data_IF_636525374743
#
_entry.id   IF_636525374743
#
_cell.length_a   1.000
_cell.length_b   1.000
_cell.length_c   1.000
_cell.angle_alpha   90.00
_cell.angle_beta   90.00
_cell.angle_gamma   90.00
#
_symmetry.space_group_name_H-M   'P 1'
#
loop_
_entity.id
_entity.type
_entity.pdbx_description
1 polymer ?
#
# COMPACT_ATOMS: atom_id res chain seq x y z
N UNK A 1 -15.94 -21.51 10.05
CA UNK A 1 -16.33 -21.46 11.60
C UNK A 1 -15.24 -21.71 12.08
N UNK A 2 -15.14 -19.91 12.46
CA UNK A 2 -14.19 -19.39 13.53
C UNK A 2 -14.58 -19.71 15.02
N UNK A 3 -14.34 -20.58 15.06
CA UNK A 3 -14.97 -20.79 16.86
C UNK A 3 -14.19 -18.99 17.09
N UNK A 4 -15.07 -18.61 18.79
CA UNK A 4 -14.55 -17.53 19.08
C UNK A 4 -13.99 -17.83 20.22
N UNK A 5 -12.65 -17.78 20.48
CA UNK A 5 -11.56 -18.18 21.58
C UNK A 5 -11.43 -16.91 21.98
N UNK A 6 -12.27 -17.12 22.88
CA UNK A 6 -12.18 -15.67 24.34
C UNK A 6 -10.65 -16.34 25.17
N UNK A 7 -9.87 -15.26 24.81
CA UNK A 7 -8.80 -15.61 25.71
C UNK A 7 -7.14 -15.92 24.66
N UNK A 8 -7.51 -15.94 23.39
CA UNK A 8 -6.03 -15.96 22.81
C UNK A 8 -5.10 -15.05 22.64
N UNK A 9 -3.81 -15.58 23.65
CA UNK A 9 -2.61 -15.05 24.31
C UNK A 9 -1.48 -14.93 23.09
N UNK A 10 -0.74 -13.84 22.48
CA UNK A 10 0.15 -13.63 21.85
C UNK A 10 1.79 -13.05 22.53
N UNK A 11 2.77 -13.72 22.10
CA UNK A 11 3.94 -13.00 22.67
C UNK A 11 3.79 -11.53 21.91
N UNK A 12 3.33 -11.73 20.52
CA UNK A 12 3.82 -9.98 19.85
C UNK A 12 2.26 -10.47 18.84
N UNK A 13 1.67 -9.34 18.81
CA UNK A 13 0.50 -8.52 17.70
C UNK A 13 1.27 -7.53 16.71
N UNK A 14 0.86 -7.87 15.69
CA UNK A 14 1.28 -7.01 14.79
C UNK A 14 -0.26 -6.46 14.02
N UNK A 15 -0.01 -5.50 13.99
CA UNK A 15 -1.73 -5.10 13.20
C UNK A 15 -1.50 -4.53 11.86
N UNK A 16 -2.12 -5.10 10.92
CA UNK A 16 -2.34 -4.61 9.69
C UNK A 16 -1.27 -5.77 8.89
N UNK A 17 -1.92 -6.80 7.71
CA UNK A 17 -0.72 -6.87 6.54
C UNK A 17 -0.77 -6.46 5.24
N UNK A 18 -0.03 -5.40 5.65
CA UNK A 18 0.64 -4.38 4.23
C UNK A 18 2.00 -4.34 4.47
N UNK A 19 2.88 -4.21 3.63
CA UNK A 19 4.79 -4.19 3.24
C UNK A 19 5.46 -4.24 5.18
N UNK A 20 4.45 -3.44 5.75
CA UNK A 20 5.26 -3.12 7.42
C UNK A 20 4.91 -4.43 7.96
N UNK A 21 3.83 -4.86 7.99
CA UNK A 21 3.56 -5.86 8.73
C UNK A 21 3.72 -7.50 8.51
N UNK A 22 3.44 -7.60 7.02
CA UNK A 22 4.00 -9.09 6.47
C UNK A 22 6.09 -9.05 6.74
N UNK A 23 6.45 -7.62 6.25
CA UNK A 23 7.96 -7.96 6.91
C UNK A 23 8.31 -7.78 8.23
N UNK A 24 7.22 -7.36 9.12
CA UNK A 24 7.49 -7.63 10.39
C UNK A 24 7.34 -9.16 10.92
N UNK A 25 6.52 -9.45 10.28
CA UNK A 25 6.05 -11.18 10.91
C UNK A 25 7.29 -12.13 10.19
N UNK A 26 7.76 -11.70 8.75
CA UNK A 26 8.73 -12.04 8.58
C UNK A 26 9.90 -12.33 8.93
N UNK A 27 10.41 -11.16 9.74
CA UNK A 27 11.72 -10.70 10.97
C UNK A 27 11.65 -11.42 12.31
N UNK A 28 10.14 -11.64 12.76
CA UNK A 28 9.79 -12.09 14.02
C UNK A 28 10.14 -13.89 13.72
N UNK A 29 9.95 -14.27 12.68
CA UNK A 29 9.76 -15.76 12.50
C UNK A 29 11.57 -16.36 11.97
N UNK A 30 12.17 -15.24 11.08
CA UNK A 30 13.77 -15.74 10.70
C UNK A 30 14.08 -14.96 11.94
N UNK A 31 13.55 -14.83 13.42
CA UNK A 31 14.67 -14.23 14.75
C UNK A 31 13.93 -15.45 15.80
N UNK A 32 13.59 -16.70 15.29
CA UNK A 32 12.76 -17.99 15.91
C UNK A 32 11.58 -17.33 17.07
N UNK A 33 10.97 -15.94 16.80
CA UNK A 33 9.38 -15.93 17.66
C UNK A 33 8.47 -16.45 16.71
N UNK A 34 8.14 -17.38 16.91
CA UNK A 34 6.79 -18.21 16.64
C UNK A 34 5.46 -18.18 16.93
N UNK A 35 5.48 -17.27 18.07
CA UNK A 35 4.13 -16.84 18.93
C UNK A 35 3.71 -15.79 19.01
N UNK A 36 3.33 -15.55 17.60
CA UNK A 36 2.94 -14.17 17.27
C UNK A 36 1.41 -14.11 15.99
N UNK A 37 0.68 -13.31 16.19
CA UNK A 37 -0.30 -12.91 15.01
C UNK A 37 -0.31 -11.82 14.23
N UNK A 38 -1.06 -11.85 13.35
CA UNK A 38 -0.72 -10.34 12.54
C UNK A 38 -2.29 -10.76 12.05
N UNK A 39 -2.86 -9.42 13.07
CA UNK A 39 -4.49 -8.52 12.78
C UNK A 39 -4.46 -8.12 11.29
N UNK A 40 -4.89 -8.63 10.61
CA UNK A 40 -6.09 -7.78 9.06
C UNK A 40 -7.04 -7.56 9.66
N UNK A 41 -7.77 -6.65 8.96
CA UNK A 41 -9.36 -6.59 9.14
C UNK A 41 -10.10 -6.96 7.40
N UNK A 42 -9.03 -6.50 6.75
CA UNK A 42 -9.31 -7.16 5.18
C UNK A 42 -9.22 -8.61 4.79
N UNK A 43 -9.85 -8.53 4.22
CA UNK A 43 -10.12 -10.17 3.74
C UNK A 43 -8.70 -11.28 3.23
N UNK A 44 -8.02 -10.14 3.06
CA UNK A 44 -6.63 -10.35 2.24
C UNK A 44 -5.07 -9.56 2.31
N UNK A 45 -4.09 -9.96 1.52
CA UNK A 45 -2.29 -9.43 1.76
C UNK A 45 -2.49 -8.01 1.02
N UNK A 46 -1.61 -7.81 1.38
CA UNK A 46 -1.50 -6.04 0.82
C UNK A 46 -1.39 -4.46 1.20
N UNK A 47 -2.83 -4.06 2.50
CA UNK A 47 -2.73 -3.25 3.11
C UNK A 47 -3.36 -1.87 1.84
N UNK A 48 -2.34 -1.22 1.47
CA UNK A 48 -2.79 -0.03 0.44
C UNK A 48 -3.12 -0.82 -0.86
N UNK A 49 -2.09 -1.47 -1.29
CA UNK A 49 -2.16 -2.36 -2.18
C UNK A 49 -3.25 -3.30 -2.57
N UNK A 50 -4.29 -3.72 -1.66
CA UNK A 50 -5.00 -4.41 -1.33
C UNK A 50 -6.47 -3.28 -1.84
N UNK A 51 -6.41 -2.71 -0.82
CA UNK A 51 -7.46 -1.63 -0.53
C UNK A 51 -7.87 -0.62 -2.21
N UNK A 52 -6.60 0.14 -2.82
CA UNK A 52 -6.63 0.76 -3.43
C UNK A 52 -6.79 0.04 -5.05
N UNK A 53 -7.73 0.13 -5.71
CA UNK A 53 -7.88 -0.78 -6.84
C UNK A 53 -8.75 0.51 -8.25
N UNK A 54 -8.59 1.42 -7.92
CA UNK A 54 -8.88 2.01 -9.06
C UNK A 54 -8.07 2.13 -10.51
N UNK A 55 -8.84 2.63 -11.72
CA UNK A 55 -7.95 2.18 -12.77
C UNK A 55 -6.64 3.23 -12.77
N UNK A 56 -5.83 2.51 -13.26
CA UNK A 56 -4.42 3.34 -13.23
C UNK A 56 -3.43 3.23 -11.70
N UNK A 57 -4.39 2.43 -10.82
CA UNK A 57 -3.66 2.54 -9.28
C UNK A 57 -2.01 1.46 -9.70
N UNK A 58 -1.01 2.71 -9.89
CA UNK A 58 0.74 2.36 -9.48
C UNK A 58 1.31 2.68 -8.68
N UNK A 59 2.25 2.56 -8.19
CA UNK A 59 3.67 3.18 -7.62
C UNK A 59 4.33 4.11 -8.17
N UNK A 60 4.45 5.39 -7.87
CA UNK A 60 5.28 6.85 -8.20
C UNK A 60 6.56 5.77 -7.43
N UNK A 61 6.93 4.96 -6.93
CA UNK A 61 8.44 4.68 -6.58
C UNK A 61 8.92 3.54 -7.44
N UNK A 62 10.05 3.26 -7.99
CA UNK A 62 10.47 2.56 -9.02
C UNK A 62 10.78 1.11 -8.67
N UNK A 63 10.24 0.28 -8.86
CA UNK A 63 9.83 -1.05 -8.30
C UNK A 63 10.77 -1.90 -7.95
N UNK A 64 12.03 -1.98 -8.59
CA UNK A 64 13.55 -2.31 -7.71
C UNK A 64 13.61 -1.91 -6.28
N UNK A 65 13.07 -0.62 -6.31
CA UNK A 65 13.31 0.12 -4.43
C UNK A 65 11.83 -0.27 -3.74
N UNK A 66 10.76 -0.35 -4.69
CA UNK A 66 9.76 -0.55 -3.67
C UNK A 66 9.52 -1.87 -3.56
N UNK A 67 10.22 -2.50 -2.95
CA UNK A 67 10.41 -4.24 -2.56
C UNK A 67 11.16 -4.01 -1.40
N UNK A 68 11.06 -5.18 -0.49
CA UNK A 68 11.43 -5.56 0.30
C UNK A 68 13.25 -6.07 0.12
N UNK A 69 13.97 -5.40 0.70
CA UNK A 69 15.42 -5.45 0.82
C UNK A 69 15.82 -6.78 0.76
N UNK A 70 15.39 -8.10 1.84
CA UNK A 70 15.65 -9.59 1.37
C UNK A 70 14.77 -9.96 0.79
N UNK A 71 14.28 -9.62 -0.19
CA UNK A 71 12.87 -10.89 -1.24
C UNK A 71 12.83 -10.01 -2.35
N UNK A 72 13.97 -9.53 -3.00
CA UNK A 72 14.08 -8.79 -4.53
C UNK A 72 12.91 -9.42 -5.35
N UNK A 73 11.90 -8.84 -6.10
CA UNK A 73 11.46 -9.77 -7.08
C UNK A 73 12.26 -9.35 -8.82
N UNK A 74 12.97 -10.16 -9.30
CA UNK A 74 13.78 -10.15 -10.75
C UNK A 74 12.65 -10.26 -11.87
N UNK A 75 11.58 -10.20 -11.16
CA UNK A 75 9.96 -10.46 -11.95
C UNK A 75 9.17 -9.47 -12.75
N UNK A 76 9.05 -7.85 -12.02
CA UNK A 76 8.86 -6.62 -12.24
C UNK A 76 8.69 -6.45 -13.59
N UNK A 77 7.16 -6.40 -14.48
CA UNK A 77 7.07 -6.02 -15.71
C UNK A 77 7.29 -4.51 -16.16
N UNK A 78 7.05 -3.66 -15.00
CA UNK A 78 7.30 -2.39 -15.44
C UNK A 78 8.36 -1.64 -14.32
N UNK A 79 8.65 -0.57 -14.88
CA UNK A 79 9.92 0.68 -13.81
C UNK A 79 9.26 0.89 -12.57
N UNK A 80 8.05 1.22 -12.74
CA UNK A 80 7.05 1.99 -11.71
C UNK A 80 5.77 0.54 -11.70
N UNK A 81 5.98 -0.42 -10.78
CA UNK A 81 4.71 -1.34 -10.74
C UNK A 81 3.14 -0.94 -10.80
N UNK A 82 2.35 -1.37 -11.31
CA UNK A 82 0.99 -1.26 -11.19
C UNK A 82 0.59 -2.29 -9.89
N UNK A 83 -0.56 -2.10 -8.93
CA UNK A 83 -1.15 -2.33 -7.93
C UNK A 83 -1.58 -3.98 -7.87
N UNK A 84 -1.61 -4.37 -8.92
CA UNK A 84 -2.06 -6.17 -8.87
C UNK A 84 -0.75 -6.28 -8.57
N UNK A 85 0.22 -5.95 -9.65
CA UNK A 85 1.90 -6.57 -9.05
C UNK A 85 1.92 -6.76 -7.87
N UNK A 86 2.05 -5.57 -7.50
CA UNK A 86 2.81 -5.29 -5.91
C UNK A 86 1.77 -6.03 -4.39
N UNK A 87 0.42 -5.92 -5.09
CA UNK A 87 -0.01 -6.67 -3.89
C UNK A 87 -0.12 -8.15 -4.18
N UNK A 88 0.38 -8.45 -5.50
CA UNK A 88 0.44 -10.48 -5.62
C UNK A 88 2.03 -10.40 -5.19
N UNK A 89 3.10 -9.55 -5.28
CA UNK A 89 4.52 -9.68 -4.79
C UNK A 89 4.41 -9.90 -3.28
N UNK A 90 3.53 -9.14 -2.43
CA UNK A 90 3.28 -9.27 -1.07
C UNK A 90 3.00 -10.26 -0.58
N UNK A 91 1.68 -11.02 -1.15
CA UNK A 91 1.09 -11.89 -0.76
C UNK A 91 2.17 -13.49 -1.57
N UNK A 92 2.63 -13.00 -2.32
CA UNK A 92 3.77 -13.98 -2.73
C UNK A 92 4.91 -14.41 -1.79
N UNK A 93 5.25 -13.09 -1.06
CA UNK A 93 6.52 -13.11 -0.37
C UNK A 93 5.83 -13.52 1.05
N UNK A 94 4.73 -12.87 1.64
CA UNK A 94 4.39 -13.81 2.69
C UNK A 94 3.87 -15.36 2.47
N UNK A 95 3.35 -16.18 1.49
CA UNK A 95 3.56 -17.54 1.34
C UNK A 95 4.60 -18.13 1.39
N UNK A 96 5.25 -17.32 0.60
CA UNK A 96 6.99 -18.66 0.71
C UNK A 96 7.56 -18.33 1.97
N UNK A 97 7.40 -17.23 2.72
CA UNK A 97 8.18 -17.28 3.87
C UNK A 97 7.03 -18.12 4.96
N UNK A 98 6.31 -18.50 4.63
CA UNK A 98 5.19 -19.11 5.52
C UNK A 98 4.41 -18.55 6.58
N UNK A 99 4.54 -17.27 6.73
CA UNK A 99 3.71 -16.37 7.53
C UNK A 99 2.23 -16.28 7.27
N UNK A 100 1.46 -16.80 6.32
CA UNK A 100 0.30 -16.71 5.96
C UNK A 100 -0.64 -17.55 7.06
N UNK A 101 -0.09 -18.54 7.88
CA UNK A 101 -0.82 -19.17 8.91
C UNK A 101 -0.81 -18.32 10.18
N UNK A 102 0.17 -17.27 10.15
CA UNK A 102 -0.22 -16.43 11.24
C UNK A 102 -0.92 -15.11 11.27
N UNK A 103 -1.54 -14.95 10.10
CA UNK A 103 -2.77 -14.18 9.69
C UNK A 103 -3.71 -13.98 9.96
N UNK A 104 -4.57 -13.18 10.80
CA UNK A 104 -6.01 -13.48 11.02
C UNK A 104 -6.93 -12.19 10.03
N UNK A 105 -7.51 -12.77 8.72
CA UNK A 105 -8.13 -12.16 8.60
C UNK A 105 -9.55 -11.81 8.78
N UNK A 106 -10.27 -10.39 8.35
CA UNK A 106 -11.40 -9.93 8.88
C UNK A 106 -11.30 -9.65 10.18
N UNK A 107 -9.99 -9.61 10.55
CA UNK A 107 -9.80 -9.03 11.93
C UNK A 107 -9.46 -7.99 12.38
N UNK A 108 -10.68 -6.81 12.78
CA UNK A 108 -10.17 -5.18 12.58
C UNK A 108 -9.82 -5.01 14.31
N UNK A 109 -8.90 -4.47 14.65
CA UNK A 109 -8.46 -4.03 15.88
C UNK A 109 -9.54 -2.31 16.32
N UNK A 110 -10.02 -2.26 17.28
CA UNK A 110 -10.90 -1.62 17.57
C UNK A 110 -10.16 -0.72 18.74
N UNK A 111 -9.55 -0.99 19.50
CA UNK A 111 -9.09 -0.57 20.26
C UNK A 111 -8.05 -1.43 21.58
N UNK A 112 -7.02 -0.53 22.17
CA UNK A 112 -5.60 -1.30 22.60
C UNK A 112 -5.32 -0.57 23.93
N UNK A 113 -5.93 -1.17 25.13
CA UNK A 113 -5.10 -1.02 26.46
C UNK A 113 -4.05 -1.78 26.88
N UNK A 114 -3.49 -0.68 27.40
CA UNK A 114 -2.08 -1.38 28.89
C UNK A 114 -2.27 -1.68 29.89
N UNK A 115 -2.74 -2.91 30.20
CA UNK A 115 -2.56 -3.92 31.40
C UNK A 115 -1.69 -3.39 32.62
N UNK A 116 -1.24 -2.54 33.57
CA UNK A 116 -0.06 -2.84 34.13
C UNK A 116 0.06 -3.50 35.21
N UNK A 117 -0.83 -3.92 35.96
CA UNK A 117 -0.85 -4.97 36.79
C UNK A 117 -0.78 -6.43 36.39
N UNK A 118 -1.10 -6.84 34.97
CA UNK A 118 -0.90 -8.11 33.81
C UNK A 118 0.23 -7.54 33.49
N UNK A 119 0.69 -6.46 32.71
CA UNK A 119 1.86 -6.54 31.83
C UNK A 119 1.75 -6.89 30.59
N UNK A 120 0.47 -6.76 30.31
CA UNK A 120 -0.03 -7.33 29.12
C UNK A 120 -0.69 -6.05 28.16
N UNK A 121 -0.80 -5.86 26.81
CA UNK A 121 -2.08 -5.11 25.84
C UNK A 121 -3.05 -6.14 26.05
N UNK A 122 -4.06 -5.30 26.35
CA UNK A 122 -5.54 -5.84 26.04
C UNK A 122 -6.07 -5.57 24.48
N UNK A 123 -6.30 -5.77 23.96
CA UNK A 123 -6.46 -5.48 21.96
C UNK A 123 -8.43 -6.23 21.93
N UNK A 124 -9.58 -4.69 22.04
CA UNK A 124 -10.14 -5.50 21.35
C UNK A 124 -10.20 -5.63 20.26
N UNK A 125 -10.88 -6.73 19.57
CA UNK A 125 -11.14 -6.90 17.97
C UNK A 125 -12.62 -7.38 17.27
N UNK A 126 -12.44 -7.01 16.28
CA UNK A 126 -13.92 -7.62 15.75
C UNK A 126 -14.07 -8.73 15.99
N UNK A 127 -13.31 -9.50 16.08
CA UNK A 127 -13.35 -10.93 16.21
C UNK A 127 -13.58 -11.32 17.92
N UNK A 128 -13.01 -10.35 18.68
CA UNK A 128 -13.23 -10.94 20.00
C UNK A 128 -11.32 -10.41 20.80
N UNK A 129 -11.55 -10.44 21.96
CA UNK A 129 -10.49 -10.54 22.78
C UNK A 129 -8.81 -10.49 22.24
N UNK A 130 -8.15 -10.22 21.83
CA UNK A 130 -6.85 -10.94 21.94
C UNK A 130 -5.72 -10.14 23.46
N UNK A 131 -4.91 -10.70 23.57
CA UNK A 131 -3.50 -9.73 24.60
C UNK A 131 -2.19 -10.56 24.07
N UNK A 132 -1.28 -9.71 24.31
CA UNK A 132 -0.06 -9.34 23.82
C UNK A 132 0.78 -9.02 24.80
N UNK A 133 2.10 -9.86 24.35
CA UNK A 133 3.20 -8.71 25.83
C UNK A 133 3.58 -7.59 24.58
N UNK A 134 3.51 -7.45 23.60
CA UNK A 134 3.72 -6.84 22.79
C UNK A 134 3.01 -6.42 21.59
N UNK A 135 2.99 -5.27 21.19
CA UNK A 135 2.58 -4.86 20.41
C UNK A 135 3.33 -3.97 18.66
N UNK A 136 2.97 -4.29 17.96
CA UNK A 136 3.48 -3.79 16.69
C UNK A 136 2.70 -3.19 15.72
N UNK A 137 1.90 -1.77 15.83
CA UNK A 137 1.14 -0.63 14.74
C UNK A 137 1.63 -0.71 13.39
N UNK A 138 1.04 -1.43 12.54
CA UNK A 138 1.60 -1.23 11.24
C UNK A 138 0.27 -1.42 9.98
N UNK A 139 -0.89 -0.32 10.43
CA UNK A 139 -1.92 -0.31 9.70
C UNK A 139 -2.10 0.54 8.65
N UNK A 140 -0.37 1.37 8.32
CA UNK A 140 -0.12 1.90 7.05
C UNK A 140 -1.27 3.68 6.84
N UNK A 141 -0.84 4.25 6.49
CA UNK A 141 -1.49 5.55 6.52
C UNK A 141 -2.41 5.76 5.37
N UNK A 142 -2.59 5.17 4.17
CA UNK A 142 -3.27 5.02 3.31
C UNK A 142 -4.47 4.02 2.71
N UNK A 143 -5.09 3.17 3.33
CA UNK A 143 -5.91 2.76 3.51
C UNK A 143 -7.55 3.14 3.81
N UNK A 144 -7.47 4.30 4.69
CA UNK A 144 -8.98 4.85 5.13
C UNK A 144 -9.09 6.11 4.14
N UNK A 145 -10.11 6.19 3.79
CA UNK A 145 -10.86 7.16 2.81
C UNK A 145 -10.79 8.39 3.27
N UNK A 146 -10.56 9.46 2.93
CA UNK A 146 -11.05 10.88 3.75
C UNK A 146 -11.93 11.71 2.97
N UNK A 147 -13.25 11.56 3.31
CA UNK A 147 -14.62 12.31 2.15
C UNK A 147 -14.43 13.54 2.87
N UNK A 148 -14.08 14.26 1.95
CA UNK A 148 -14.57 16.21 2.07
C UNK A 148 -15.91 16.68 3.11
N UNK A 149 -15.92 16.91 3.85
CA UNK A 149 -17.50 17.65 4.00
C UNK A 149 -17.78 18.89 2.89
N UNK A 150 -18.68 18.41 1.78
CA UNK A 150 -18.93 19.15 0.80
C UNK A 150 -20.63 19.48 1.31
N UNK A 151 -21.17 20.48 1.75
CA UNK A 151 -22.74 20.70 1.66
C UNK A 151 -23.31 20.53 0.65
N UNK A 152 -24.55 19.41 1.07
CA UNK A 152 -25.18 18.85 0.18
C UNK A 152 -25.01 17.39 -1.00
N UNK A 153 -23.55 16.82 -0.12
CA UNK A 153 -22.97 16.36 -0.98
C UNK A 153 -24.08 14.45 -0.46
N UNK A 154 -24.57 14.30 0.50
CA UNK A 154 -25.57 13.24 0.66
C UNK A 154 -27.18 13.71 0.14
N UNK A 155 -27.29 14.64 -0.44
CA UNK A 155 -28.26 14.93 -1.24
C UNK A 155 -28.54 14.67 -2.56
N UNK A 156 -26.90 14.51 -2.78
CA UNK A 156 -26.88 14.16 -4.55
C UNK A 156 -27.02 12.76 -4.58
N UNK A 157 -28.19 12.63 -5.93
CA UNK A 157 -28.92 11.43 -6.67
C UNK A 157 -28.23 10.56 -7.34
N UNK A 158 -26.88 10.71 -7.41
CA UNK A 158 -25.77 10.10 -8.20
C UNK A 158 -25.04 9.12 -7.39
N UNK A 159 -24.14 8.55 -8.43
CA UNK A 159 -23.32 7.49 -7.15
C UNK A 159 -22.10 8.33 -7.21
N UNK A 160 -21.76 8.68 -5.63
CA UNK A 160 -20.80 8.87 -4.96
C UNK A 160 -19.58 7.47 -4.28
N UNK A 161 -18.69 7.57 -4.60
CA UNK A 161 -17.31 7.03 -3.78
C UNK A 161 -15.69 7.35 -4.15
N UNK A 162 -15.46 7.28 -2.90
CA UNK A 162 -13.41 7.54 -2.93
C UNK A 162 -12.66 6.46 -3.65
N UNK A 163 -11.69 6.89 -4.13
CA UNK A 163 -10.62 6.14 -5.20
C UNK A 163 -10.22 4.98 -4.26
N UNK A 164 -10.22 4.84 -2.75
CA UNK A 164 -9.72 4.59 -2.07
C UNK A 164 -10.89 2.95 -1.78
N UNK A 165 -11.70 3.41 -2.31
CA UNK A 165 -13.41 2.10 -2.00
C UNK A 165 -13.65 2.45 -3.28
N UNK A 166 -12.97 1.99 -4.83
CA UNK A 166 -13.31 1.98 -6.02
C UNK A 166 -14.33 0.99 -6.25
N UNK A 167 -15.68 1.31 -6.77
CA UNK A 167 -16.48 0.84 -6.52
C UNK A 167 -16.59 0.18 -8.11
N UNK A 168 -16.83 -1.14 -8.33
CA UNK A 168 -15.87 -1.77 -9.69
C UNK A 168 -17.61 -2.36 -10.21
N UNK A 169 -18.66 -2.11 -9.47
CA UNK A 169 -19.88 -2.42 -10.09
C UNK A 169 -20.57 -1.25 -10.91
N UNK A 170 -19.99 -0.25 -11.18
CA UNK A 170 -20.68 0.75 -12.07
C UNK A 170 -20.01 1.15 -12.90
N UNK A 171 -20.74 0.83 -14.02
CA UNK A 171 -20.42 1.46 -15.80
C UNK A 171 -20.27 2.57 -15.96
N UNK A 172 -19.14 3.52 -15.74
CA UNK A 172 -18.67 4.94 -15.89
C UNK A 172 -18.98 5.38 -17.80
N UNK A 173 -18.88 4.35 -18.63
CA UNK A 173 -19.50 4.93 -19.98
C UNK A 173 -20.24 5.52 -20.16
N UNK A 174 -20.33 6.39 -20.92
CA UNK A 174 -21.50 7.43 -21.28
C UNK A 174 -22.01 8.20 -20.58
N UNK A 175 -21.19 8.09 -18.65
CA UNK A 175 -22.18 9.40 -17.49
C UNK A 175 -20.99 10.30 -17.64
N UNK A 176 -22.16 11.69 -17.29
CA UNK A 176 -20.88 12.52 -17.07
C UNK A 176 -20.08 12.01 -15.42
N UNK A 177 -18.70 12.28 -15.21
CA UNK A 177 -18.28 11.92 -14.18
C UNK A 177 -17.67 13.50 -12.99
N UNK A 178 -17.52 13.95 -12.24
CA UNK A 178 -17.55 14.63 -11.14
C UNK A 178 -15.99 13.94 -10.52
N UNK A 179 -14.40 14.44 -10.52
CA UNK A 179 -13.95 13.98 -9.64
C UNK A 179 -13.05 15.35 -8.89
N UNK A 180 -13.29 14.73 -7.83
CA UNK A 180 -12.81 16.05 -6.31
C UNK A 180 -11.76 15.93 -6.23
N UNK A 181 -10.83 16.63 -6.48
CA UNK A 181 -9.28 16.39 -6.06
C UNK A 181 -7.90 16.39 -7.15
N UNK A 182 -6.71 16.81 -6.87
CA UNK A 182 -5.91 16.71 -8.05
C UNK A 182 -4.57 15.71 -7.49
N UNK A 183 -4.47 15.02 -6.20
CA UNK A 183 -3.74 13.80 -5.76
C UNK A 183 -2.78 12.80 -6.43
N UNK A 184 -1.99 12.18 -6.30
CA UNK A 184 -1.74 11.09 -6.87
C UNK A 184 -2.93 10.31 -7.35
N UNK A 185 -3.54 9.94 -6.91
CA UNK A 185 -4.76 8.70 -7.37
C UNK A 185 -5.74 9.60 -8.58
N UNK A 186 -5.96 10.77 -8.18
CA UNK A 186 -6.64 11.31 -9.72
C UNK A 186 -5.87 11.35 -10.88
N UNK A 187 -4.48 11.99 -10.68
CA UNK A 187 -3.58 12.20 -11.98
C UNK A 187 -3.45 10.80 -12.16
N UNK A 188 -3.85 9.45 -11.34
CA UNK A 188 -3.57 8.00 -12.71
C UNK A 188 -5.10 7.74 -13.17
N UNK A 189 -6.26 8.05 -11.51
CA UNK A 189 -7.29 7.74 -12.47
C UNK A 189 -8.05 8.47 -13.70
N UNK A 190 -7.95 9.44 -13.51
CA UNK A 190 -8.23 10.34 -14.47
C UNK A 190 -8.21 10.13 -15.93
N UNK A 191 -7.03 10.12 -16.14
CA UNK A 191 -6.59 9.53 -17.82
C UNK A 191 -7.36 7.92 -18.24
N UNK A 192 -7.37 7.31 -17.50
CA UNK A 192 -7.69 6.16 -17.34
C UNK A 192 -9.28 5.64 -17.41
N UNK A 193 -10.26 6.94 -17.25
CA UNK A 193 -11.51 6.74 -16.99
C UNK A 193 -12.14 8.22 -18.31
N UNK A 194 -11.46 9.05 -18.34
CA UNK A 194 -12.08 10.13 -19.20
C UNK A 194 -12.02 9.27 -20.61
N UNK A 195 -11.42 8.56 -21.60
CA UNK A 195 -11.87 8.35 -22.85
C UNK A 195 -13.35 7.29 -22.79
N UNK A 196 -13.72 6.74 -21.26
CA UNK A 196 -14.79 5.87 -21.53
C UNK A 196 -16.29 6.74 -21.17
N UNK A 197 -15.89 8.11 -20.42
CA UNK A 197 -16.86 8.97 -19.97
C UNK A 197 -17.47 10.24 -21.35
N UNK A 198 -18.37 10.15 -20.76
CA UNK A 198 -19.26 11.87 -21.88
C UNK A 198 -18.81 13.15 -21.78
N UNK A 199 -18.38 13.05 -20.46
CA UNK A 199 -18.34 14.54 -19.73
C UNK A 199 -17.13 14.10 -18.43
N UNK A 200 -15.89 14.49 -18.11
CA UNK A 200 -15.37 14.40 -17.19
C UNK A 200 -14.92 15.88 -16.59
N UNK A 201 -15.58 16.31 -15.08
CA UNK A 201 -15.22 17.26 -14.74
C UNK A 201 -14.33 17.29 -13.36
N UNK A 202 -12.95 17.77 -13.31
CA UNK A 202 -11.85 17.64 -12.32
C UNK A 202 -12.23 18.81 -11.58
N UNK A 203 -12.33 18.82 -10.43
CA UNK A 203 -12.24 19.89 -9.26
C UNK A 203 -11.03 20.30 -8.20
N UNK A 204 -10.25 21.35 -8.34
CA UNK A 204 -9.00 21.46 -8.27
C UNK A 204 -9.09 22.98 -7.08
N UNK A 205 -8.51 22.32 -6.16
CA UNK A 205 -8.35 23.70 -5.17
C UNK A 205 -7.01 24.29 -5.52
N UNK A 206 -5.90 23.57 -5.21
CA UNK A 206 -4.66 23.29 -5.60
C UNK A 206 -3.74 22.65 -6.09
N UNK A 207 -3.49 23.66 -7.75
CA UNK A 207 -2.49 22.50 -8.60
C UNK A 207 -1.57 21.97 -7.82
N UNK A 208 -1.03 20.59 -8.00
CA UNK A 208 0.10 19.83 -7.62
C UNK A 208 0.95 20.05 -8.38
N UNK A 209 2.88 20.06 -8.56
CA UNK A 209 3.60 19.86 -9.03
C UNK A 209 3.41 18.46 -9.60
N UNK A 210 2.89 18.39 -11.03
CA UNK A 210 3.37 17.20 -11.92
C UNK A 210 4.76 16.98 -12.93
N UNK A 211 5.45 15.53 -12.30
CA UNK A 211 7.06 15.78 -13.18
C UNK A 211 6.64 14.48 -13.84
N UNK A 212 7.47 14.38 -15.41
CA UNK A 212 7.29 13.51 -16.09
C UNK A 212 7.72 12.28 -15.48
N UNK A 213 6.71 11.29 -15.76
CA UNK A 213 6.72 9.94 -15.14
C UNK A 213 7.66 8.91 -16.12
N UNK A 214 8.81 8.20 -15.79
CA UNK A 214 10.27 7.56 -16.85
C UNK A 214 9.70 6.43 -16.42
N UNK A 215 8.19 5.66 -16.80
CA UNK A 215 7.82 4.91 -17.23
C UNK A 215 8.35 4.11 -17.61
N UNK A 216 9.06 2.94 -17.60
CA UNK A 216 9.04 1.76 -19.32
C UNK A 216 8.73 0.71 -18.37
N UNK A 217 8.33 -0.42 -19.91
CA UNK A 217 8.54 -1.84 -19.32
C UNK A 217 9.56 -2.54 -19.51
N UNK A 218 9.80 -3.33 -18.30
CA UNK A 218 11.16 -4.20 -18.01
C UNK A 218 11.00 -5.16 -19.14
N UNK A 219 12.31 -5.40 -19.97
CA UNK A 219 11.96 -6.22 -21.08
C UNK A 219 12.23 -7.60 -20.57
N UNK A 220 11.63 -8.92 -21.07
CA UNK A 220 12.23 -9.95 -21.12
C UNK A 220 13.77 -10.61 -20.76
N UNK A 221 14.46 -9.39 -21.71
CA UNK A 221 15.98 -10.13 -21.43
C UNK A 221 16.59 -9.60 -20.07
N UNK A 222 16.07 -8.34 -19.75
CA UNK A 222 16.28 -7.79 -18.21
C UNK A 222 16.13 -8.95 -17.17
N UNK A 223 14.21 -8.89 -17.53
CA UNK A 223 14.15 -10.00 -16.19
C UNK A 223 14.61 -11.26 -16.48
N UNK A 224 15.17 -11.85 -17.34
CA UNK A 224 16.26 -13.07 -17.21
C UNK A 224 17.38 -12.82 -16.91
N UNK A 225 17.83 -11.75 -16.86
CA UNK A 225 19.36 -11.46 -16.61
C UNK A 225 19.24 -11.67 -14.78
N UNK A 226 18.31 -10.70 -14.59
CA UNK A 226 17.92 -10.30 -13.26
C UNK A 226 17.37 -11.85 -12.21
N UNK A 227 16.89 -12.55 -12.77
CA UNK A 227 16.98 -13.97 -12.22
C UNK A 227 18.07 -15.09 -12.38
N UNK A 228 18.61 -14.90 -13.01
CA UNK A 228 20.05 -15.76 -13.26
C UNK A 228 21.70 -14.67 -12.96
N UNK A 229 21.26 -13.52 -12.77
CA UNK A 229 22.18 -13.05 -11.99
C UNK A 229 21.85 -12.15 -11.25
N UNK A 230 21.24 -12.61 -9.83
CA UNK A 230 20.73 -11.50 -8.95
C UNK A 230 21.91 -10.17 -8.34
N UNK A 231 23.26 -10.25 -8.42
CA UNK A 231 23.91 -9.12 -8.18
C UNK A 231 23.73 -8.15 -8.98
N UNK A 232 23.50 -8.12 -10.33
CA UNK A 232 22.75 -7.06 -11.43
C UNK A 232 21.80 -6.27 -10.76
N UNK A 233 20.25 -7.19 -10.19
CA UNK A 233 19.24 -6.67 -10.04
C UNK A 233 19.32 -5.15 -8.47
N UNK A 234 20.71 -6.13 -7.96
CA UNK A 234 21.06 -5.36 -6.43
C UNK A 234 21.93 -4.35 -6.83
N UNK A 235 22.74 -4.27 -8.16
CA UNK A 235 23.21 -2.67 -8.23
C UNK A 235 22.19 -2.30 -8.88
N UNK A 236 21.62 -2.84 -10.14
CA UNK A 236 20.32 -1.72 -10.31
C UNK A 236 19.65 -0.71 -9.21
N UNK A 237 18.80 -1.48 -7.85
CA UNK A 237 18.23 -1.59 -6.67
C UNK A 237 19.09 -0.16 -6.77
N UNK A 238 20.33 -0.47 -5.83
CA UNK A 238 21.46 0.90 -5.43
C UNK A 238 21.54 1.74 -6.26
N UNK A 239 21.69 1.82 -7.77
CA UNK A 239 21.72 2.50 -8.57
C UNK A 239 20.63 3.86 -8.77
N UNK A 240 19.39 3.08 -8.24
CA UNK A 240 18.02 3.52 -8.07
C UNK A 240 17.97 4.48 -6.98
N UNK A 241 18.56 3.59 -5.79
CA UNK A 241 18.66 4.44 -4.27
C UNK A 241 19.26 5.81 -4.34
N UNK A 242 20.62 5.15 -4.78
CA UNK A 242 21.91 6.04 -4.70
C UNK A 242 21.58 8.05 -5.71
N UNK A 243 20.59 7.51 -6.81
CA UNK A 243 20.37 8.70 -7.73
C UNK A 243 19.40 9.33 -6.77
N UNK A 244 18.17 8.94 -6.12
CA UNK A 244 17.00 9.23 -5.57
C UNK A 244 18.01 10.17 -4.09
N UNK A 245 19.12 9.68 -3.17
CA UNK A 245 19.52 10.25 -2.08
C UNK A 245 20.03 11.57 -2.93
N UNK A 246 21.35 11.50 -3.93
CA UNK A 246 21.22 12.56 -4.02
C UNK A 246 20.98 13.96 -4.69
N UNK A 247 19.50 13.58 -5.00
CA UNK A 247 19.16 14.82 -4.80
C UNK A 247 18.09 15.63 -3.70
N UNK A 248 18.66 14.58 -2.46
CA UNK A 248 18.25 15.30 -1.09
C UNK A 248 18.59 16.36 -0.60
N UNK A 249 20.14 16.43 -0.65
CA UNK A 249 20.66 17.83 -0.38
C UNK A 249 20.39 18.73 -0.80
N UNK A 250 20.39 18.80 -2.30
CA UNK A 250 19.54 20.00 -3.00
C UNK A 250 18.18 20.40 -2.84
N UNK A 251 17.16 19.47 -2.39
CA UNK A 251 16.33 19.82 -2.29
C UNK A 251 15.82 20.29 -0.71
N UNK A 252 16.53 19.65 0.39
CA UNK A 252 16.95 20.28 1.49
C UNK A 252 17.39 21.03 2.43
N UNK A 253 19.06 21.42 1.40
CA UNK A 253 19.53 22.31 2.17
C UNK A 253 19.88 23.18 1.19
N UNK A 254 19.98 23.78 -0.15
CA UNK A 254 19.96 24.55 -1.06
C UNK A 254 18.61 24.49 -2.14
N UNK A 255 17.38 25.10 -1.65
CA UNK A 255 16.48 25.35 -2.54
C UNK A 255 16.20 26.23 -3.69
N UNK A 256 17.18 26.67 -3.63
CA UNK A 256 17.78 27.64 -4.70
C UNK A 256 18.27 26.92 -6.37
N UNK A 257 18.48 25.59 -5.91
CA UNK A 257 19.01 24.20 -6.96
C UNK A 257 17.87 23.84 -7.21
N UNK A 258 16.50 23.88 -6.73
CA UNK A 258 15.40 23.77 -7.13
C UNK A 258 14.68 24.17 -7.99
N UNK A 259 15.04 25.17 -8.69
CA UNK A 259 14.90 26.36 -9.42
C UNK A 259 15.15 26.54 -10.88
N UNK A 260 16.35 25.65 -10.44
CA UNK A 260 17.44 25.25 -11.91
C UNK A 260 16.53 23.81 -12.60
N UNK A 261 15.96 23.07 -11.93
CA UNK A 261 15.27 22.01 -12.09
C UNK A 261 13.55 22.19 -12.68
N UNK A 262 12.97 23.24 -12.62
CA UNK A 262 11.39 23.87 -12.48
C UNK A 262 11.76 24.61 -13.72
N UNK A 263 13.18 24.75 -14.86
CA UNK A 263 13.20 25.07 -15.76
C UNK A 263 13.39 24.12 -17.13
#
# INVERSE_FOLDING_TARGET
>A
MNENRAGDHFRVVVIGAGFGGVGTAIKLKQSGIEDFAVLERDSGIGGTWWANTYPGCQCDIPSHLYSFSFAPNPSWTRTYAPQAEIQRYIADVAEREGIVPHIRFGCELQGAEWDEDAGLWRLATSTGAVTAELVVAAPGPLAEPSVPAIPGLDSFAGDVFHTARWNHDIDLAGRRVAVVGTGASAIQAVPRIQPQVDRLTLFQRTPPWVMPHGERPITAAERFLYRRVPALQRLVRSGVYWSREALVPARVHRPGLSKVIER
#
